data_IF_930726636267
#
_entry.id   IF_930726636267
#
_cell.length_a   1.000
_cell.length_b   1.000
_cell.length_c   1.000
_cell.angle_alpha   90.00
_cell.angle_beta   90.00
_cell.angle_gamma   90.00
#
_symmetry.space_group_name_H-M   'P 1'
#
loop_
_entity.id
_entity.type
_entity.pdbx_description
1 polymer ?
#
# COMPACT_ATOMS: atom_id res chain seq x y z
N UNK A 1 -12.25 -3.00 -3.16
CA UNK A 1 -11.85 -2.23 -2.25
C UNK A 1 -11.55 -0.30 -2.95
N UNK A 2 -11.99 0.40 -2.09
CA UNK A 2 -11.99 2.29 -2.28
C UNK A 2 -11.15 2.59 -1.17
N UNK A 3 -10.00 3.36 -1.62
CA UNK A 3 -9.18 3.72 -0.67
C UNK A 3 -9.07 5.79 -1.37
N UNK A 4 -8.62 6.59 0.15
CA UNK A 4 -8.01 7.54 0.35
C UNK A 4 -6.52 7.48 0.06
N UNK A 5 -5.66 8.15 -0.72
CA UNK A 5 -4.25 8.11 -0.25
C UNK A 5 -3.48 9.32 -0.25
N UNK A 6 -2.82 10.02 1.18
CA UNK A 6 -2.10 11.40 0.90
C UNK A 6 -0.62 10.57 1.43
N UNK A 7 0.11 11.53 0.66
CA UNK A 7 1.40 11.64 0.93
C UNK A 7 2.22 12.84 1.24
N UNK A 8 3.35 12.80 1.89
CA UNK A 8 4.14 13.88 2.31
C UNK A 8 5.72 13.12 2.79
N UNK A 9 6.55 14.48 2.86
CA UNK A 9 7.84 14.05 3.00
C UNK A 9 8.74 15.04 4.10
N UNK A 10 9.05 14.12 4.71
CA UNK A 10 9.47 14.87 5.92
C UNK A 10 11.86 14.33 6.20
N UNK A 11 12.04 15.59 5.61
CA UNK A 11 13.53 14.95 5.32
C UNK A 11 13.89 13.64 4.38
N UNK A 12 14.51 13.11 4.94
CA UNK A 12 14.84 11.68 3.58
C UNK A 12 13.72 10.98 3.94
N UNK A 13 12.51 11.03 4.49
CA UNK A 13 11.62 9.93 4.60
C UNK A 13 10.48 10.50 3.58
N UNK A 14 10.02 9.71 3.22
CA UNK A 14 8.71 9.99 2.16
C UNK A 14 7.54 8.99 2.81
N UNK A 15 6.46 9.39 2.97
CA UNK A 15 5.45 8.64 4.12
C UNK A 15 4.17 8.93 2.93
N UNK A 16 3.16 7.57 2.68
CA UNK A 16 2.07 7.62 2.19
C UNK A 16 0.99 6.64 2.86
N UNK A 17 -0.04 7.54 3.50
CA UNK A 17 -1.10 7.37 4.33
C UNK A 17 -2.25 6.61 3.29
N UNK A 18 -2.99 5.61 3.09
CA UNK A 18 -3.64 5.12 2.75
C UNK A 18 -5.16 4.43 3.83
N UNK A 19 -6.35 5.24 3.37
CA UNK A 19 -7.30 4.60 4.60
C UNK A 19 -8.96 4.31 3.43
N UNK A 20 -9.46 3.68 4.20
CA UNK A 20 -11.12 3.21 3.87
C UNK A 20 -11.79 4.34 2.62
N UNK A 21 -11.75 4.05 1.88
CA UNK A 21 -13.46 5.01 1.18
C UNK A 21 -14.32 4.80 0.60
N UNK A 22 -14.80 3.21 1.50
CA UNK A 22 -16.00 2.42 1.26
C UNK A 22 -17.08 3.07 0.54
N UNK A 23 -17.30 4.43 1.54
CA UNK A 23 -18.95 5.22 1.14
C UNK A 23 -18.80 5.89 -0.53
N UNK A 24 -17.15 6.06 -1.33
CA UNK A 24 -16.74 6.60 -2.30
C UNK A 24 -17.35 6.38 -3.69
N UNK A 25 -17.39 5.13 -3.68
CA UNK A 25 -18.10 4.48 -5.02
C UNK A 25 -19.31 3.40 -4.78
N UNK A 26 -20.21 3.20 -5.63
CA UNK A 26 -21.60 2.04 -5.05
C UNK A 26 -20.68 0.73 -5.45
N UNK A 27 -21.14 -0.07 -4.25
CA UNK A 27 -20.91 -2.02 -5.02
C UNK A 27 -21.16 -2.33 -5.84
N UNK A 28 -20.31 -3.10 -5.87
CA UNK A 28 -20.27 -4.22 -6.95
C UNK A 28 -21.00 -5.80 -6.75
N UNK A 29 -22.15 -6.05 -7.82
CA UNK A 29 -22.77 -7.34 -7.39
C UNK A 29 -21.61 -8.11 -7.40
N UNK A 30 -21.15 -8.90 -8.30
CA UNK A 30 -20.12 -10.04 -8.57
C UNK A 30 -18.95 -10.08 -7.34
N UNK A 31 -18.46 -8.71 -6.62
CA UNK A 31 -17.30 -8.59 -6.10
C UNK A 31 -17.56 -8.41 -4.84
N UNK A 32 -17.25 -8.55 -3.56
CA UNK A 32 -16.78 -8.79 -2.13
C UNK A 32 -16.31 -7.56 -1.99
N UNK A 33 -16.47 -6.37 -1.39
CA UNK A 33 -15.97 -5.11 -1.12
C UNK A 33 -15.35 -5.38 0.39
N UNK A 34 -14.06 -5.22 0.24
CA UNK A 34 -12.85 -5.20 1.56
C UNK A 34 -13.23 -3.75 1.93
N UNK A 35 -13.17 -3.63 3.41
CA UNK A 35 -13.32 -2.31 4.15
C UNK A 35 -12.88 -2.20 5.41
N UNK A 36 -12.35 -0.93 6.06
CA UNK A 36 -11.94 -0.98 6.94
C UNK A 36 -10.23 -0.86 6.52
N UNK A 37 -10.11 -0.40 5.46
CA UNK A 37 -8.45 -0.62 5.29
C UNK A 37 -7.96 0.32 5.69
N UNK A 38 -6.49 0.18 6.13
CA UNK A 38 -5.69 1.03 6.63
C UNK A 38 -4.23 0.38 6.55
N UNK A 39 -3.14 1.45 5.77
CA UNK A 39 -2.34 1.41 5.13
C UNK A 39 -1.02 2.33 5.31
N UNK A 40 -0.03 2.53 5.63
CA UNK A 40 1.05 2.94 6.11
C UNK A 40 2.67 2.50 4.73
N UNK A 41 3.10 3.35 4.11
CA UNK A 41 4.33 3.25 3.42
C UNK A 41 5.27 4.16 3.98
N UNK A 42 6.54 3.85 4.31
CA UNK A 42 7.66 4.65 5.06
C UNK A 42 8.90 4.23 3.82
N UNK A 43 9.05 5.06 2.98
CA UNK A 43 10.37 5.58 2.01
C UNK A 43 11.43 6.11 3.13
N UNK A 44 12.58 5.44 3.29
CA UNK A 44 14.05 6.04 4.09
C UNK A 44 15.32 5.57 2.90
N UNK A 45 15.61 7.05 1.96
CA UNK A 45 16.52 7.09 1.52
C UNK A 45 17.91 6.94 2.21
N UNK A 46 18.78 5.32 2.07
CA UNK A 46 19.82 5.49 2.57
C UNK A 46 20.89 6.16 2.00
N UNK A 47 21.40 5.32 0.64
CA UNK A 47 22.44 5.88 -0.44
C UNK A 47 21.67 6.33 -1.74
N UNK A 48 22.63 6.48 -2.20
CA UNK A 48 22.29 6.70 -4.17
C UNK A 48 21.66 5.10 -4.83
N UNK A 49 20.25 5.08 -4.86
CA UNK A 49 19.84 3.95 -5.70
C UNK A 49 18.93 3.04 -4.54
N UNK A 50 19.57 3.15 -2.98
CA UNK A 50 18.78 2.39 -1.86
C UNK A 50 18.16 3.20 -1.28
N UNK A 51 16.73 2.32 -1.18
CA UNK A 51 15.81 2.71 0.13
C UNK A 51 15.11 1.96 0.55
N UNK A 52 15.20 2.24 2.17
CA UNK A 52 14.34 1.42 3.11
C UNK A 52 13.33 1.50 2.81
N UNK A 53 12.44 0.51 3.43
CA UNK A 53 10.49 0.57 2.79
C UNK A 53 10.26 -0.30 3.80
N UNK A 54 9.22 0.58 4.99
CA UNK A 54 8.37 -0.24 5.94
C UNK A 54 7.37 -0.33 5.25
N UNK A 55 6.35 -1.23 5.00
CA UNK A 55 5.15 -1.32 4.84
C UNK A 55 4.12 -1.72 6.01
N UNK A 56 3.41 -1.02 6.43
CA UNK A 56 2.12 -1.84 7.64
C UNK A 56 1.11 -1.90 6.82
N UNK A 57 0.16 -2.51 6.87
CA UNK A 57 -1.47 -2.68 6.02
C UNK A 57 -2.02 -3.69 7.33
N UNK A 58 -3.36 -3.38 7.30
CA UNK A 58 -4.89 -3.67 7.83
C UNK A 58 -5.69 -3.99 6.63
N UNK A 59 -6.70 -4.58 6.48
CA UNK A 59 -7.79 -4.96 5.59
C UNK A 59 -8.67 -5.81 6.37
N UNK A 60 -9.83 -5.32 6.71
CA UNK A 60 -10.99 -6.19 6.84
C UNK A 60 -11.75 -6.86 5.44
N UNK A 61 -11.84 -7.70 5.12
CA UNK A 61 -12.86 -8.54 4.25
C UNK A 61 -14.16 -8.80 4.64
N UNK A 62 -15.00 -8.28 5.67
CA UNK A 62 -16.32 -8.30 6.15
C UNK A 62 -16.71 -9.31 6.49
N UNK A 63 -15.93 -10.38 6.95
CA UNK A 63 -16.42 -11.69 7.44
C UNK A 63 -16.61 -12.26 5.99
N UNK A 64 -16.19 -11.65 4.96
CA UNK A 64 -16.14 -12.82 3.99
C UNK A 64 -15.50 -14.20 4.23
N UNK A 65 -14.27 -14.42 4.52
CA UNK A 65 -13.23 -14.57 4.99
C UNK A 65 -13.03 -14.99 6.57
N UNK A 66 -13.12 -16.68 6.75
CA UNK A 66 -12.86 -16.78 8.34
C UNK A 66 -11.47 -15.99 8.82
N UNK A 67 -11.09 -15.20 10.11
CA UNK A 67 -10.10 -14.89 10.27
C UNK A 67 -8.93 -15.28 10.24
N UNK A 68 -9.00 -16.73 10.71
CA UNK A 68 -7.79 -17.53 11.04
C UNK A 68 -7.16 -17.58 9.35
N UNK A 69 -7.94 -18.06 8.13
CA UNK A 69 -7.34 -17.54 6.61
C UNK A 69 -6.79 -16.64 6.34
N UNK A 70 -7.69 -15.52 6.44
CA UNK A 70 -6.78 -14.22 6.35
C UNK A 70 -5.84 -14.11 6.49
N UNK A 71 -5.63 -14.26 7.60
CA UNK A 71 -4.55 -14.32 8.90
C UNK A 71 -3.23 -14.93 7.78
N UNK A 72 -3.39 -16.08 7.74
CA UNK A 72 -2.63 -17.06 6.98
C UNK A 72 -2.32 -16.45 5.63
N UNK A 73 -2.85 -15.77 5.18
CA UNK A 73 -2.61 -15.16 4.07
C UNK A 73 -1.76 -13.95 3.97
N UNK A 74 -1.71 -13.24 5.04
CA UNK A 74 -1.38 -11.83 5.13
C UNK A 74 0.13 -11.60 4.80
N UNK A 75 0.94 -12.50 5.21
CA UNK A 75 2.25 -12.78 5.23
C UNK A 75 2.41 -12.99 3.52
N UNK A 76 2.60 -13.35 3.32
CA UNK A 76 2.21 -14.33 2.00
C UNK A 76 2.00 -13.03 0.94
N UNK A 77 0.87 -12.53 1.39
CA UNK A 77 0.38 -11.45 0.67
C UNK A 77 1.34 -10.11 0.76
N UNK A 78 2.07 -9.89 1.53
CA UNK A 78 3.07 -8.54 1.95
C UNK A 78 4.56 -9.06 1.05
N UNK A 79 4.41 -10.38 1.27
CA UNK A 79 6.14 -10.74 0.53
C UNK A 79 5.98 -10.56 -1.16
N UNK A 80 4.60 -11.04 -1.52
CA UNK A 80 3.93 -10.98 -2.60
C UNK A 80 4.13 -9.36 -3.82
N UNK A 81 3.38 -8.61 -2.36
CA UNK A 81 3.62 -7.03 -2.86
C UNK A 81 4.90 -6.19 -2.76
N UNK A 82 6.01 -7.01 -2.19
CA UNK A 82 7.05 -6.53 -2.09
C UNK A 82 8.07 -6.95 -3.71
N UNK A 83 7.73 -7.85 -3.63
CA UNK A 83 8.27 -9.15 -4.86
C UNK A 83 7.81 -8.10 -6.33
N UNK A 84 6.33 -8.13 -6.45
CA UNK A 84 5.93 -7.25 -7.58
C UNK A 84 6.54 -6.06 -7.35
N UNK A 85 6.41 -5.12 -7.01
CA UNK A 85 6.96 -3.46 -6.00
C UNK A 85 8.79 -3.93 -7.08
N UNK A 86 9.18 -4.63 -6.76
CA UNK A 86 10.68 -4.42 -7.21
C UNK A 86 10.64 -5.46 -8.80
N UNK A 87 9.23 -5.76 -8.97
CA UNK A 87 9.38 -6.22 -10.72
C UNK A 87 9.10 -4.84 -11.26
N UNK A 88 8.36 -4.46 -10.91
CA UNK A 88 7.76 -2.65 -11.24
C UNK A 88 8.70 -1.66 -11.70
N UNK A 89 9.29 -1.47 -10.21
CA UNK A 89 9.81 -0.50 -10.17
C UNK A 89 11.30 0.08 -10.93
N UNK A 90 11.69 -1.21 -11.75
CA UNK A 90 12.43 -0.97 -12.91
C UNK A 90 12.22 0.13 -14.02
N UNK A 91 10.68 -0.19 -14.25
CA UNK A 91 10.40 0.81 -15.66
C UNK A 91 10.57 2.48 -14.97
N UNK A 92 10.53 2.39 -13.93
CA UNK A 92 9.85 3.88 -13.06
C UNK A 92 11.13 4.57 -12.63
N UNK A 93 12.66 3.54 -13.12
CA UNK A 93 13.77 4.75 -12.34
C UNK A 93 14.05 6.02 -12.93
N UNK A 94 13.73 6.12 -14.37
CA UNK A 94 13.84 7.76 -14.97
C UNK A 94 12.57 8.98 -14.89
N UNK A 95 11.86 8.22 -14.04
CA UNK A 95 10.77 9.16 -13.75
C UNK A 95 10.58 10.18 -12.67
N UNK A 96 10.50 11.21 -12.62
CA UNK A 96 10.70 12.30 -11.46
C UNK A 96 9.08 12.81 -11.33
N UNK A 97 8.61 12.61 -9.94
CA UNK A 97 7.67 13.28 -9.21
C UNK A 97 7.52 15.08 -8.87
N UNK A 98 7.19 16.03 -9.28
CA UNK A 98 7.14 17.32 -8.92
C UNK A 98 7.23 17.42 -7.57
N UNK A 99 6.69 16.91 -6.59
CA UNK A 99 6.43 17.52 -5.28
C UNK A 99 7.32 16.47 -4.51
N UNK A 100 8.25 15.36 -4.91
CA UNK A 100 8.62 14.77 -4.49
C UNK A 100 9.94 14.67 -4.32
N UNK A 101 11.26 15.42 -3.35
CA UNK A 101 12.39 15.42 -4.02
C UNK A 101 13.59 14.77 -3.65
N UNK A 102 14.77 14.65 -3.70
CA UNK A 102 15.94 13.65 -3.67
C UNK A 102 16.46 14.35 -1.83
#
# INVERSE_FOLDING_TARGET
MVTYSRYYQSGRRFVLEISDATGYLAQQPDYIRITQVRSRWELTKLSDGEVFVVYTAFADVGGALPDWLANQLTVEGAIETFRGLKREIAGYQHLSHPNVRD
#
